data_IF_492926528995
#
_entry.id   IF_492926528995
#
_cell.length_a   1.000
_cell.length_b   1.000
_cell.length_c   1.000
_cell.angle_alpha   90.00
_cell.angle_beta   90.00
_cell.angle_gamma   90.00
#
_symmetry.space_group_name_H-M   'P 1'
#
loop_
_entity.id
_entity.type
_entity.pdbx_description
1 polymer ?
#
# COMPACT_ATOMS: atom_id res chain seq x y z
N UNK A 1 -17.62 -43.36 33.80
CA UNK A 1 -17.58 -42.55 32.35
C UNK A 1 -18.38 -40.75 32.66
N UNK A 2 -19.10 -40.62 33.29
CA UNK A 2 -19.62 -39.40 33.40
C UNK A 2 -18.77 -38.29 33.44
N UNK A 3 -17.54 -37.94 34.43
CA UNK A 3 -16.19 -37.42 34.32
C UNK A 3 -16.12 -37.04 33.21
N UNK A 4 -15.50 -37.65 32.50
CA UNK A 4 -14.83 -38.05 31.07
C UNK A 4 -15.34 -36.83 29.63
N UNK A 5 -16.98 -37.01 29.75
CA UNK A 5 -17.80 -36.44 29.21
C UNK A 5 -17.49 -35.12 29.45
N UNK A 6 -17.92 -34.62 30.63
CA UNK A 6 -17.76 -33.33 31.47
C UNK A 6 -16.61 -32.35 31.18
N UNK A 7 -15.52 -33.14 31.29
CA UNK A 7 -14.06 -32.80 30.58
C UNK A 7 -14.14 -31.94 28.98
N UNK A 8 -14.71 -32.86 28.68
CA UNK A 8 -14.26 -32.78 27.18
C UNK A 8 -15.83 -31.25 26.84
N UNK A 9 -16.70 -31.63 27.37
CA UNK A 9 -18.00 -30.45 27.00
C UNK A 9 -17.51 -29.27 27.77
N UNK A 10 -16.32 -29.10 28.59
CA UNK A 10 -15.39 -27.99 29.05
C UNK A 10 -14.37 -27.91 28.23
N UNK A 11 -13.81 -28.58 27.63
CA UNK A 11 -12.79 -28.50 26.49
C UNK A 11 -13.10 -27.73 25.33
N UNK A 12 -14.44 -28.25 24.64
CA UNK A 12 -14.87 -27.82 23.48
C UNK A 12 -15.68 -26.41 23.70
N UNK A 13 -16.40 -26.06 25.11
CA UNK A 13 -16.37 -24.56 25.21
C UNK A 13 -15.52 -23.52 25.52
N UNK A 14 -14.10 -24.23 26.25
CA UNK A 14 -13.18 -23.04 25.76
C UNK A 14 -12.51 -22.85 24.89
N UNK A 15 -12.66 -23.92 23.81
CA UNK A 15 -12.12 -23.59 22.70
C UNK A 15 -13.69 -22.61 21.56
N UNK A 16 -14.37 -22.94 21.59
CA UNK A 16 -15.49 -21.96 21.44
C UNK A 16 -15.49 -20.37 21.66
N UNK A 17 -15.44 -19.75 23.17
CA UNK A 17 -14.46 -19.11 23.34
C UNK A 17 -13.49 -18.11 22.85
N UNK A 18 -12.02 -19.14 22.36
CA UNK A 18 -11.07 -18.80 21.89
C UNK A 18 -11.83 -18.83 20.45
N UNK A 19 -12.86 -17.47 20.02
CA UNK A 19 -12.52 -17.65 18.21
C UNK A 19 -11.63 -17.33 17.92
N UNK A 20 -11.28 -18.20 16.95
CA UNK A 20 -9.62 -17.79 16.51
C UNK A 20 -10.33 -16.61 15.42
N UNK A 21 -10.17 -15.49 15.30
CA UNK A 21 -10.68 -14.63 14.42
C UNK A 21 -9.45 -14.81 13.55
N UNK A 22 -9.89 -15.17 11.82
CA UNK A 22 -8.75 -15.32 10.79
C UNK A 22 -8.43 -13.64 10.83
N UNK A 23 -6.58 -13.37 11.39
CA UNK A 23 -6.46 -12.07 11.19
C UNK A 23 -6.79 -11.78 9.24
N UNK A 24 -7.66 -10.55 9.01
CA UNK A 24 -7.79 -10.44 7.24
C UNK A 24 -6.69 -10.22 6.78
N UNK A 25 -6.67 -10.60 5.27
CA UNK A 25 -5.81 -10.13 4.05
C UNK A 25 -6.01 -8.33 3.90
N UNK A 26 -4.96 -7.77 4.27
CA UNK A 26 -4.89 -6.54 3.82
C UNK A 26 -4.17 -6.58 2.64
N UNK A 27 -4.84 -5.40 1.60
CA UNK A 27 -4.05 -4.82 0.58
C UNK A 27 -3.51 -3.75 0.60
N UNK A 28 -2.44 -3.12 0.30
CA UNK A 28 -2.12 -1.91 0.32
C UNK A 28 -1.46 -1.29 -0.65
N UNK A 29 -1.97 -0.29 -1.10
CA UNK A 29 -1.45 0.84 -1.64
C UNK A 29 -0.76 1.88 -1.48
N UNK A 30 0.51 2.00 -1.68
CA UNK A 30 1.33 2.83 -0.59
C UNK A 30 1.47 4.25 -1.80
N UNK A 31 2.27 5.39 -1.21
CA UNK A 31 2.65 6.70 -1.81
C UNK A 31 3.93 6.65 -1.13
N UNK A 32 5.03 6.66 -2.06
CA UNK A 32 6.47 6.53 -2.22
C UNK A 32 7.11 7.78 -0.75
N UNK A 33 8.40 7.62 -0.58
CA UNK A 33 8.57 8.35 0.68
C UNK A 33 8.57 8.56 1.64
N UNK A 34 8.18 9.89 2.44
CA UNK A 34 7.65 9.88 4.16
C UNK A 34 6.44 9.40 4.05
N UNK A 35 5.62 9.21 3.05
CA UNK A 35 4.32 8.86 3.17
C UNK A 35 4.30 6.98 3.10
N UNK A 36 5.42 6.60 2.90
CA UNK A 36 5.42 5.12 2.94
C UNK A 36 6.39 5.07 4.49
N UNK A 37 6.78 5.77 4.96
CA UNK A 37 7.43 5.34 6.55
C UNK A 37 6.10 5.86 7.36
N UNK A 38 5.47 6.59 7.35
CA UNK A 38 3.80 6.65 7.93
C UNK A 38 3.24 5.50 7.71
N UNK A 39 2.77 5.10 6.76
CA UNK A 39 2.25 3.73 6.35
C UNK A 39 2.84 2.78 6.72
N UNK A 40 3.94 2.17 7.10
CA UNK A 40 4.74 0.91 7.69
C UNK A 40 4.61 1.03 8.83
N UNK A 41 4.77 2.12 9.52
CA UNK A 41 4.27 2.01 11.34
C UNK A 41 2.82 1.18 11.44
N UNK A 42 1.91 1.76 10.76
CA UNK A 42 0.51 1.28 10.56
C UNK A 42 0.64 -0.41 10.40
N UNK A 43 1.32 -0.95 9.27
CA UNK A 43 1.75 -1.81 8.50
C UNK A 43 1.93 -3.13 9.52
N UNK A 44 3.45 -2.48 9.91
CA UNK A 44 4.08 -3.37 10.91
C UNK A 44 3.62 -3.71 12.40
N UNK A 45 2.26 -3.11 12.60
CA UNK A 45 1.32 -3.25 13.80
C UNK A 45 0.32 -4.27 13.42
N UNK A 46 -0.14 -4.27 11.84
CA UNK A 46 -1.05 -5.63 11.52
C UNK A 46 -0.60 -6.25 11.46
N UNK A 47 0.60 -6.37 10.36
CA UNK A 47 1.80 -7.78 10.43
C UNK A 47 2.08 -8.61 12.10
N UNK A 48 2.13 -7.71 13.43
CA UNK A 48 2.26 -8.18 14.89
C UNK A 48 0.77 -8.64 15.28
N UNK A 49 -0.33 -7.93 14.81
CA UNK A 49 -1.42 -8.96 15.24
C UNK A 49 -2.17 -9.80 14.53
N UNK A 50 -1.13 -10.10 13.34
CA UNK A 50 -1.53 -11.37 12.53
C UNK A 50 -2.41 -11.12 11.59
N UNK A 51 -2.24 -10.20 10.72
CA UNK A 51 -3.11 -9.83 9.53
C UNK A 51 -1.81 -10.12 8.59
N UNK A 52 -2.22 -11.25 7.38
CA UNK A 52 -1.59 -10.83 5.95
C UNK A 52 -1.58 -9.60 5.46
N UNK A 53 -0.29 -8.98 5.64
CA UNK A 53 -0.07 -7.92 4.34
C UNK A 53 0.61 -7.98 3.29
N UNK A 54 -0.69 -7.47 2.42
CA UNK A 54 0.22 -7.47 0.92
C UNK A 54 0.63 -6.04 0.21
N UNK A 55 1.93 -5.91 -0.06
CA UNK A 55 2.16 -4.37 -0.40
C UNK A 55 2.26 -4.37 -2.15
N UNK A 56 1.48 -3.79 -3.06
CA UNK A 56 1.66 -3.09 -4.08
C UNK A 56 2.57 -2.60 -4.39
N UNK A 57 3.71 -2.99 -5.70
CA UNK A 57 4.50 -1.83 -5.78
C UNK A 57 4.91 -1.65 -7.28
N UNK A 58 4.99 -0.49 -7.89
CA UNK A 58 5.44 -0.28 -8.79
C UNK A 58 7.09 -1.13 -9.36
N UNK A 59 7.60 -1.13 -10.15
CA UNK A 59 8.97 -1.67 -10.79
C UNK A 59 9.60 -0.17 -10.79
N UNK A 60 9.28 0.95 -10.63
CA UNK A 60 9.84 2.13 -10.48
C UNK A 60 10.17 2.44 -9.01
N UNK A 61 9.31 1.53 -8.28
CA UNK A 61 9.17 2.08 -6.78
C UNK A 61 10.89 2.30 -5.86
N UNK A 62 10.26 3.16 -4.72
CA UNK A 62 12.02 3.65 -4.35
C UNK A 62 11.70 2.32 -2.70
N UNK A 63 10.65 2.36 -2.76
CA UNK A 63 10.33 1.15 -1.27
C UNK A 63 11.69 0.78 -1.30
N UNK A 64 12.60 0.52 -0.51
CA UNK A 64 13.55 -0.41 -0.39
C UNK A 64 13.90 -0.35 1.18
N UNK A 65 13.61 -1.91 1.72
CA UNK A 65 14.74 -2.54 2.65
C UNK A 65 14.34 -4.00 2.23
N UNK A 66 15.27 -4.44 1.84
CA UNK A 66 15.56 -6.14 1.52
C UNK A 66 15.75 -6.88 2.43
N UNK A 67 16.72 -5.65 3.46
CA UNK A 67 17.12 -6.27 4.76
C UNK A 67 16.68 -6.63 6.08
N UNK A 68 15.28 -6.52 5.68
CA UNK A 68 14.42 -6.77 7.19
C UNK A 68 13.45 -7.69 6.69
N UNK A 69 13.25 -8.65 7.72
CA UNK A 69 12.42 -9.41 7.76
C UNK A 69 11.00 -8.61 7.63
N UNK A 70 9.97 -8.53 6.75
CA UNK A 70 9.07 -7.60 7.12
C UNK A 70 8.18 -9.04 6.74
N UNK A 71 7.18 -9.57 7.42
CA UNK A 71 6.36 -10.36 7.10
C UNK A 71 5.29 -9.87 6.33
N UNK A 72 5.36 -8.75 5.52
CA UNK A 72 4.40 -9.02 4.59
C UNK A 72 5.26 -8.92 3.55
N UNK A 73 4.01 -9.17 2.29
CA UNK A 73 4.38 -10.12 1.19
C UNK A 73 4.29 -8.75 0.40
N UNK A 74 5.42 -8.03 -1.20
CA UNK A 74 5.38 -7.39 -1.97
C UNK A 74 4.63 -8.22 -3.27
N UNK A 75 4.09 -7.61 -3.88
CA UNK A 75 3.65 -7.65 -5.52
C UNK A 75 4.01 -6.57 -6.22
N UNK A 76 5.14 -6.73 -7.15
CA UNK A 76 5.90 -6.38 -7.51
C UNK A 76 5.04 -5.96 -9.22
N UNK A 77 4.32 -5.02 -9.56
CA UNK A 77 4.09 -4.82 -11.17
C UNK A 77 4.98 -4.06 -12.04
N UNK A 78 5.18 -4.24 -13.28
CA UNK A 78 6.02 -3.46 -14.29
C UNK A 78 5.07 -2.07 -14.73
N UNK A 79 5.83 -0.84 -14.49
CA UNK A 79 5.08 0.12 -15.09
C UNK A 79 6.35 0.81 -16.29
N UNK A 80 5.62 2.08 -16.99
CA UNK A 80 6.58 2.14 -18.28
C UNK A 80 7.77 3.26 -17.91
N UNK A 81 7.96 3.40 -17.25
CA UNK A 81 8.98 4.04 -16.69
C UNK A 81 10.29 3.81 -15.75
N UNK A 82 11.22 4.17 -15.65
CA UNK A 82 12.32 3.26 -14.79
C UNK A 82 12.45 4.16 -12.94
N UNK A 83 13.04 3.69 -12.66
CA UNK A 83 13.17 3.85 -11.00
C UNK A 83 13.75 5.24 -11.07
N UNK A 84 14.84 5.63 -11.55
CA UNK A 84 15.42 7.02 -12.01
C UNK A 84 15.00 7.72 -12.48
N UNK A 85 13.92 7.92 -13.40
CA UNK A 85 12.87 8.73 -13.95
C UNK A 85 12.31 9.18 -13.02
N UNK A 86 11.32 8.55 -12.20
CA UNK A 86 10.60 8.95 -10.92
C UNK A 86 11.09 9.47 -9.92
N UNK A 87 12.57 9.01 -9.67
CA UNK A 87 13.34 9.41 -8.70
C UNK A 87 13.37 10.75 -8.61
N UNK A 88 13.96 10.75 -10.25
CA UNK A 88 14.46 12.28 -10.52
C UNK A 88 13.49 13.57 -10.26
N UNK A 89 12.41 13.02 -11.04
CA UNK A 89 10.93 14.05 -10.93
C UNK A 89 10.61 14.39 -9.01
N UNK A 90 10.75 13.79 -8.02
CA UNK A 90 10.29 13.76 -6.95
C UNK A 90 11.61 14.36 -6.37
N UNK A 91 12.49 14.26 -6.81
CA UNK A 91 13.93 15.08 -6.50
C UNK A 91 14.12 16.66 -6.99
N UNK A 92 13.35 16.88 -7.80
CA UNK A 92 13.26 18.19 -8.39
C UNK A 92 12.25 18.26 -7.70
N UNK A 93 10.77 18.08 -7.68
CA UNK A 93 9.80 18.73 -6.64
C UNK A 93 10.42 19.40 -5.48
N UNK A 94 11.18 18.34 -4.76
CA UNK A 94 10.88 18.35 -3.33
C UNK A 94 12.34 19.53 -3.05
N UNK A 95 13.21 19.84 -3.53
CA UNK A 95 14.33 20.44 -4.18
C UNK A 95 13.66 21.82 -4.24
N UNK A 96 13.08 21.91 -5.16
CA UNK A 96 11.84 23.45 -5.63
C UNK A 96 11.19 23.55 -4.60
N UNK A 97 10.41 22.70 -3.59
CA UNK A 97 9.14 23.13 -2.48
C UNK A 97 10.53 23.71 -1.56
N UNK A 98 11.49 23.23 -1.45
CA UNK A 98 12.47 23.62 0.04
C UNK A 98 13.11 25.19 -0.40
N UNK A 99 12.74 25.68 -1.42
CA UNK A 99 13.27 26.78 -2.03
C UNK A 99 12.81 27.85 -1.39
N UNK A 100 13.57 28.79 -0.15
CA UNK A 100 12.89 30.33 0.21
C UNK A 100 13.10 31.38 -0.97
N UNK A 101 11.98 31.58 -1.72
CA UNK A 101 11.28 32.39 -2.36
C UNK A 101 11.01 33.95 -1.84
N UNK A 102 12.29 35.05 -2.20
CA UNK A 102 11.58 36.01 -1.63
C UNK A 102 11.18 37.04 -2.62
N UNK A 103 11.97 37.25 -3.49
CA UNK A 103 11.30 37.37 -5.64
C UNK A 103 10.50 36.63 -5.75
N UNK A 104 9.66 37.23 -7.35
CA UNK A 104 9.52 35.76 -8.47
C UNK A 104 8.02 35.25 -7.61
N UNK A 105 7.69 35.13 -6.55
CA UNK A 105 6.42 34.00 -6.24
C UNK A 105 5.84 33.26 -7.41
N UNK A 106 5.60 34.13 -8.38
CA UNK A 106 4.82 33.68 -9.42
C UNK A 106 4.88 32.62 -10.40
N UNK A 107 6.28 33.06 -10.53
CA UNK A 107 7.41 31.87 -11.19
C UNK A 107 7.65 30.72 -10.45
N UNK A 108 8.15 30.65 -9.24
CA UNK A 108 7.88 29.46 -8.43
C UNK A 108 7.15 28.80 -8.16
N UNK A 109 5.45 29.55 -7.93
CA UNK A 109 4.40 28.38 -7.68
C UNK A 109 4.16 28.19 -9.16
N UNK A 110 3.91 28.92 -10.12
CA UNK A 110 3.97 28.20 -11.81
C UNK A 110 5.16 27.09 -12.11
N UNK A 111 6.01 27.05 -11.26
CA UNK A 111 7.40 25.97 -11.41
C UNK A 111 6.62 24.56 -10.41
N UNK A 112 6.07 25.30 -9.23
CA UNK A 112 5.50 24.32 -8.42
C UNK A 112 4.56 23.26 -8.88
N UNK A 113 3.13 24.12 -9.29
CA UNK A 113 2.62 23.40 -10.49
C UNK A 113 2.85 22.87 -11.25
N UNK A 114 3.13 23.00 -12.32
CA UNK A 114 3.72 22.14 -13.11
C UNK A 114 4.63 20.78 -12.63
N UNK A 115 5.53 20.49 -11.88
CA UNK A 115 5.89 19.40 -10.90
C UNK A 115 4.90 18.77 -10.19
N UNK A 116 3.98 19.35 -9.95
CA UNK A 116 2.84 18.55 -8.93
C UNK A 116 2.47 18.03 -10.48
N UNK A 117 1.69 18.45 -11.10
CA UNK A 117 1.10 18.00 -12.48
C UNK A 117 2.05 17.13 -12.86
N UNK A 118 3.55 16.75 -13.50
CA UNK A 118 3.87 15.69 -13.98
C UNK A 118 4.27 14.72 -12.41
N UNK A 119 4.04 15.01 -11.14
CA UNK A 119 4.11 13.66 -10.40
C UNK A 119 3.04 13.07 -10.15
N UNK A 120 1.70 14.19 -10.55
CA UNK A 120 0.01 13.41 -10.36
C UNK A 120 0.08 12.51 -11.91
N UNK A 121 0.32 12.98 -13.19
CA UNK A 121 0.47 12.17 -14.00
C UNK A 121 1.30 10.82 -14.04
N UNK A 122 2.76 10.52 -13.56
CA UNK A 122 3.22 9.35 -13.13
C UNK A 122 2.43 8.77 -12.05
N UNK A 123 1.60 9.56 -11.01
CA UNK A 123 0.85 8.40 -10.16
C UNK A 123 -0.68 7.83 -10.71
N UNK A 124 -0.83 8.74 -11.28
CA UNK A 124 -1.93 8.38 -12.54
C UNK A 124 -1.42 7.08 -13.32
N UNK A 125 -0.49 7.33 -14.13
CA UNK A 125 -0.23 6.52 -14.96
C UNK A 125 0.01 4.74 -14.23
N UNK A 126 1.11 5.25 -12.99
CA UNK A 126 0.98 3.91 -11.94
C UNK A 126 -0.34 3.16 -11.87
N UNK A 127 -1.54 4.35 -11.80
CA UNK A 127 -2.42 3.33 -11.65
C UNK A 127 -3.05 2.74 -13.02
N UNK A 128 -3.31 3.21 -13.65
CA UNK A 128 -3.93 3.59 -14.54
C UNK A 128 -2.75 2.36 -15.87
N UNK A 129 -1.71 1.49 -15.18
CA UNK A 129 -0.88 0.18 -15.63
C UNK A 129 -1.17 -0.81 -14.76
N UNK A 130 -1.23 -0.57 -13.88
CA UNK A 130 -1.75 -1.45 -12.66
C UNK A 130 -2.91 -2.42 -12.68
N UNK A 131 -3.67 -1.67 -12.88
CA UNK A 131 -5.43 -1.51 -13.63
C UNK A 131 -5.57 -2.29 -14.56
N UNK A 132 -5.01 -1.81 -15.57
CA UNK A 132 -4.82 -2.42 -16.82
C UNK A 132 -4.06 -3.45 -17.41
N UNK A 133 -3.22 -3.76 -16.29
CA UNK A 133 -2.70 -5.67 -16.17
C UNK A 133 -3.53 -6.47 -15.81
N UNK A 134 -4.31 -7.16 -16.95
CA UNK A 134 -5.47 -8.53 -16.51
C UNK A 134 -4.36 -9.77 -15.54
N UNK A 135 -3.07 -9.77 -15.26
CA UNK A 135 -2.70 -10.44 -14.75
C UNK A 135 -2.25 -10.24 -13.54
N UNK A 136 -1.78 -9.36 -13.38
CA UNK A 136 -2.41 -8.69 -11.78
C UNK A 136 -3.67 -8.69 -11.57
N UNK A 137 -4.67 -8.34 -11.55
CA UNK A 137 -5.75 -8.13 -11.61
C UNK A 137 -6.51 -9.38 -11.04
N UNK A 138 -6.05 -9.86 -11.89
CA UNK A 138 -6.47 -11.63 -11.92
C UNK A 138 -6.14 -12.17 -10.74
N UNK A 139 -4.86 -11.84 -10.66
CA UNK A 139 -4.34 -12.58 -9.39
C UNK A 139 -4.70 -12.16 -7.97
N UNK A 140 -5.12 -10.88 -7.70
CA UNK A 140 -5.51 -9.49 -6.93
C UNK A 140 -7.05 -10.25 -6.49
N UNK A 141 -8.05 -10.81 -7.51
CA UNK A 141 -8.96 -11.07 -7.00
C UNK A 141 -8.80 -12.43 -6.57
N UNK A 142 -8.24 -13.60 -7.13
CA UNK A 142 -8.14 -14.57 -6.58
C UNK A 142 -7.73 -14.93 -4.73
N UNK A 143 -6.43 -13.59 -4.63
CA UNK A 143 -6.25 -13.68 -3.03
C UNK A 143 -7.01 -13.23 -2.69
N UNK A 144 -8.53 -12.63 -2.54
CA UNK A 144 -9.41 -12.46 -1.90
C UNK A 144 -9.17 -11.98 -0.33
N UNK A 145 -8.94 -10.59 -0.71
CA UNK A 145 -8.48 -9.69 0.08
C UNK A 145 -9.83 -9.26 0.74
N UNK A 146 -9.59 -8.54 2.24
CA UNK A 146 -10.24 -8.37 2.93
C UNK A 146 -10.75 -6.91 3.17
N UNK A 147 -9.57 -5.89 2.87
CA UNK A 147 -9.63 -4.45 2.77
C UNK A 147 -8.82 -3.68 1.92
N UNK A 148 -9.00 -2.96 1.71
CA UNK A 148 -7.25 -2.05 0.75
C UNK A 148 -7.05 -0.81 1.90
N UNK A 149 -6.35 -0.99 2.26
CA UNK A 149 -5.83 0.48 2.96
C UNK A 149 -4.08 1.07 1.84
N UNK A 150 -5.22 2.27 1.75
CA UNK A 150 -4.58 3.38 0.63
C UNK A 150 -3.96 4.19 1.12
N UNK A 151 -2.70 4.66 0.86
CA UNK A 151 -2.68 6.50 0.79
C UNK A 151 -3.59 7.35 0.37
N UNK A 152 -3.77 8.74 1.31
CA UNK A 152 -5.25 9.46 0.74
C UNK A 152 -4.86 10.77 -0.05
N UNK A 153 -3.20 10.33 0.03
CA UNK A 153 -3.06 11.47 -1.26
C UNK A 153 -2.94 11.10 -2.62
N UNK A 154 -2.40 9.43 -2.83
CA UNK A 154 -2.11 8.69 -4.05
C UNK A 154 -3.44 8.73 -4.65
N UNK A 155 -3.69 8.41 -6.10
CA UNK A 155 -5.11 7.90 -6.44
C UNK A 155 -5.50 6.54 -6.45
N UNK A 156 -6.07 5.93 -6.89
CA UNK A 156 -5.97 4.49 -7.31
C UNK A 156 -7.03 3.49 -6.15
N UNK A 157 -6.72 3.97 -5.18
CA UNK A 157 -6.93 3.27 -3.51
C UNK A 157 -8.48 2.97 -3.87
N UNK A 158 -9.51 3.89 -3.93
CA UNK A 158 -11.03 3.67 -3.88
C UNK A 158 -11.30 2.76 -5.38
N UNK A 159 -10.26 3.00 -6.40
CA UNK A 159 -10.79 1.89 -7.22
C UNK A 159 -10.45 0.71 -7.41
N UNK A 160 -9.33 0.48 -6.66
CA UNK A 160 -8.95 -0.58 -7.00
C UNK A 160 -9.63 -1.42 -5.45
N UNK A 161 -10.70 -0.77 -4.58
CA UNK A 161 -11.45 -1.61 -3.78
C UNK A 161 -12.97 -1.51 -4.39
N UNK A 162 -13.46 -0.71 -5.31
CA UNK A 162 -14.21 -1.09 -6.08
C UNK A 162 -14.01 -2.33 -7.28
N UNK A 163 -12.79 -2.44 -7.77
CA UNK A 163 -12.93 -3.69 -8.87
C UNK A 163 -12.93 -4.74 -7.84
N UNK A 164 -12.44 -4.93 -6.35
CA UNK A 164 -12.14 -5.98 -5.70
C UNK A 164 -13.23 -6.30 -4.87
N UNK A 165 -14.36 -5.69 -4.92
CA UNK A 165 -15.45 -5.22 -4.25
C UNK A 165 -15.15 -5.61 -2.27
N UNK A 166 -14.13 -4.79 -2.04
CA UNK A 166 -13.82 -4.62 -0.61
C UNK A 166 -13.88 -2.86 -0.25
N UNK A 167 -13.83 -2.83 1.11
CA UNK A 167 -14.10 -1.93 1.93
C UNK A 167 -12.62 -0.98 1.88
#
# INVERSE_FOLDING_TARGET
>A
MSMKWLSLLQLVQLTCYFNSGSCGKVLVWPVEFSHWMNMKTILDELVTRGHEVTVLESSASTLIDPNKPLAMKFETFPVSFTKDEYQNVAKILIETWMLVVKDYIWIHLSTMQRLFDQFSDMSIKICSEAVSNKKLMTKLQESRFDVVLADAIGPCGELLAEILKVP
#
